data_IF_724286370763
#
_entry.id   IF_724286370763
#
_cell.length_a   1.000
_cell.length_b   1.000
_cell.length_c   1.000
_cell.angle_alpha   90.00
_cell.angle_beta   90.00
_cell.angle_gamma   90.00
#
_symmetry.space_group_name_H-M   'P 1'
#
loop_
_entity.id
_entity.type
_entity.pdbx_description
1 polymer ?
#
# COMPACT_ATOMS: atom_id res chain seq x y z
N UNK A 1 -19.41 3.54 1.94
CA UNK A 1 -18.57 4.07 0.59
C UNK A 1 -17.09 4.02 0.63
N UNK A 2 -16.60 4.43 1.53
CA UNK A 2 -15.00 4.11 1.06
C UNK A 2 -14.43 2.68 1.14
N UNK A 3 -15.55 1.66 1.50
CA UNK A 3 -14.85 -0.63 1.52
C UNK A 3 -14.95 -0.40 0.15
N UNK A 4 -15.84 0.19 -0.79
CA UNK A 4 -15.73 0.03 -2.63
C UNK A 4 -15.03 0.40 -3.57
N UNK A 5 -13.95 1.17 -2.76
CA UNK A 5 -12.65 2.09 -3.53
C UNK A 5 -12.05 1.16 -3.72
N UNK A 6 -10.87 1.18 -4.93
CA UNK A 6 -9.93 0.44 -5.36
C UNK A 6 -9.04 0.39 -4.32
N UNK A 7 -8.01 -0.07 -3.74
CA UNK A 7 -6.89 0.08 -3.30
C UNK A 7 -5.98 1.38 -3.09
N UNK A 8 -5.82 1.34 -4.57
CA UNK A 8 -4.84 2.69 -5.49
C UNK A 8 -5.46 3.82 -4.97
N UNK A 9 -7.07 3.94 -4.74
CA UNK A 9 -7.66 4.97 -4.77
C UNK A 9 -7.98 5.45 -3.07
N UNK A 10 -7.64 4.58 -1.90
CA UNK A 10 -7.87 4.63 -0.44
C UNK A 10 -6.53 5.48 -0.27
N UNK A 11 -5.44 4.76 -1.26
CA UNK A 11 -3.80 5.22 -0.86
C UNK A 11 -3.69 6.77 -1.21
N UNK A 12 -4.28 7.01 -2.96
CA UNK A 12 -4.47 8.25 -3.22
C UNK A 12 -4.82 9.60 -2.05
N UNK A 13 -6.36 8.92 -1.06
CA UNK A 13 -6.89 9.98 -0.58
C UNK A 13 -6.16 10.03 0.92
N UNK A 14 -5.59 8.72 1.30
CA UNK A 14 -4.97 9.04 2.41
C UNK A 14 -3.72 10.21 2.05
N UNK A 15 -3.30 10.29 0.48
CA UNK A 15 -1.76 11.26 0.35
C UNK A 15 -2.49 12.55 0.46
N UNK A 16 -3.25 12.77 -0.29
CA UNK A 16 -3.96 14.41 -0.30
C UNK A 16 -4.53 15.00 0.82
N UNK A 17 -5.29 14.16 1.62
CA UNK A 17 -5.59 15.23 2.88
C UNK A 17 -5.04 14.18 4.35
N UNK A 18 -4.69 15.10 5.06
CA UNK A 18 -4.37 14.49 6.36
C UNK A 18 -5.76 14.08 7.47
N UNK A 19 -6.94 14.47 6.93
CA UNK A 19 -7.98 14.51 7.15
C UNK A 19 -8.01 12.62 7.04
N UNK A 20 -7.75 12.42 5.65
CA UNK A 20 -8.28 10.96 4.98
C UNK A 20 -7.22 10.19 5.62
N UNK A 21 -5.53 10.40 5.91
CA UNK A 21 -4.76 9.74 6.32
C UNK A 21 -5.02 9.31 7.81
N UNK A 22 -5.21 10.25 8.91
CA UNK A 22 -5.52 9.90 10.45
C UNK A 22 -6.54 9.02 10.19
N UNK A 23 -7.48 9.20 9.29
CA UNK A 23 -9.01 8.52 9.34
C UNK A 23 -8.21 6.57 8.62
N UNK A 24 -7.70 6.85 7.48
CA UNK A 24 -7.45 5.82 7.07
C UNK A 24 -6.59 4.97 7.54
N UNK A 25 -5.31 5.23 8.30
CA UNK A 25 -4.42 4.56 9.16
C UNK A 25 -4.75 4.33 10.31
N UNK A 26 -5.94 4.22 10.80
CA UNK A 26 -6.17 3.84 11.89
C UNK A 26 -6.92 2.33 12.24
N UNK A 27 -6.09 1.51 13.41
CA UNK A 27 -6.66 0.34 13.41
C UNK A 27 -8.08 -0.30 12.69
N UNK A 28 -8.90 0.91 13.68
CA UNK A 28 -10.41 1.22 13.55
C UNK A 28 -11.05 0.67 11.97
N UNK A 29 -10.05 1.43 11.25
CA UNK A 29 -9.85 1.68 9.14
C UNK A 29 -10.08 0.19 8.88
N UNK A 30 -9.14 -0.82 9.57
CA UNK A 30 -8.57 -1.88 9.02
C UNK A 30 -9.28 -2.85 8.35
N UNK A 31 -10.52 -2.84 8.43
CA UNK A 31 -12.08 -3.21 7.86
C UNK A 31 -12.21 -3.05 5.99
N UNK A 32 -12.03 -1.59 6.33
CA UNK A 32 -12.38 -0.97 5.20
C UNK A 32 -11.08 -1.06 4.09
N UNK A 33 -9.90 -1.38 4.42
CA UNK A 33 -9.25 -1.91 3.18
C UNK A 33 -9.09 -3.23 3.02
N UNK A 34 -9.60 -4.22 4.24
CA UNK A 34 -9.77 -5.43 4.22
C UNK A 34 -10.97 -5.83 2.88
N UNK A 35 -12.01 -5.14 2.87
CA UNK A 35 -13.01 -5.05 1.93
C UNK A 35 -12.49 -4.84 -0.03
N UNK A 36 -11.83 -3.71 0.41
CA UNK A 36 -11.08 -3.22 -0.56
C UNK A 36 -10.37 -4.16 -1.43
N UNK A 37 -9.11 -4.88 -0.67
CA UNK A 37 -8.12 -5.43 -1.47
C UNK A 37 -9.63 -7.15 -1.63
N UNK A 38 -10.09 -7.11 -0.78
CA UNK A 38 -10.88 -8.43 -1.45
C UNK A 38 -11.79 -8.72 -2.69
N UNK A 39 -12.07 -7.23 -2.72
CA UNK A 39 -12.82 -6.77 -4.24
C UNK A 39 -11.73 -6.86 -5.75
N UNK A 40 -9.85 -7.21 -5.20
CA UNK A 40 -9.47 -7.40 -6.59
C UNK A 40 -9.22 -8.73 -6.72
N UNK A 41 -9.33 -9.02 -7.99
CA UNK A 41 -9.26 -10.24 -8.65
C UNK A 41 -8.18 -10.98 -8.84
N UNK A 42 -8.01 -12.21 -8.04
CA UNK A 42 -6.77 -12.60 -8.34
C UNK A 42 -5.57 -12.36 -8.10
N UNK A 43 -5.90 -10.98 -6.14
CA UNK A 43 -4.85 -10.73 -5.27
C UNK A 43 -4.68 -11.88 -4.45
N UNK A 44 -3.44 -12.12 -3.94
CA UNK A 44 -3.00 -12.75 -3.10
C UNK A 44 -3.66 -12.18 -1.69
N UNK A 45 -3.91 -13.07 -0.42
CA UNK A 45 -4.44 -12.62 0.74
C UNK A 45 -2.77 -12.06 1.10
N UNK A 46 -3.33 -10.71 2.04
CA UNK A 46 -2.62 -9.78 2.76
C UNK A 46 -1.36 -10.89 3.76
N UNK A 47 -0.25 -10.90 3.22
CA UNK A 47 1.13 -11.36 4.50
C UNK A 47 0.50 -11.44 5.61
N UNK A 48 0.88 -12.04 6.63
CA UNK A 48 1.03 -12.39 8.02
C UNK A 48 1.96 -11.31 8.53
N UNK A 49 3.00 -10.95 7.83
CA UNK A 49 3.53 -9.89 8.18
C UNK A 49 3.27 -8.59 7.88
N UNK A 50 2.23 -8.27 7.09
CA UNK A 50 2.17 -7.02 6.86
C UNK A 50 0.73 -6.85 7.12
N UNK A 51 0.24 -5.05 7.39
CA UNK A 51 -0.90 -4.71 7.60
C UNK A 51 -1.61 -4.52 6.26
N UNK A 52 -2.98 -4.71 5.82
CA UNK A 52 -3.24 -4.04 4.68
C UNK A 52 -3.04 -3.01 3.86
N UNK A 53 -2.85 -1.89 4.85
CA UNK A 53 -2.59 -0.61 3.51
C UNK A 53 -1.00 -0.30 3.08
N UNK A 54 -0.48 -1.36 4.17
CA UNK A 54 1.35 -1.74 3.69
C UNK A 54 1.09 -2.99 2.17
N UNK A 55 0.47 -3.68 2.39
CA UNK A 55 -0.14 -4.35 0.81
C UNK A 55 -0.11 -3.92 0.25
N UNK A 56 -1.66 -3.04 -0.04
CA UNK A 56 -2.02 -2.35 -0.75
C UNK A 56 -0.88 -1.02 -1.19
N UNK A 57 -0.14 -0.69 -0.73
CA UNK A 57 0.76 0.05 -0.75
C UNK A 57 1.76 -0.55 -2.16
N UNK A 58 2.50 -2.20 -1.15
CA UNK A 58 3.39 -2.46 -1.99
C UNK A 58 2.92 -3.04 -3.49
N UNK A 59 1.75 -3.38 -3.35
CA UNK A 59 1.29 -4.24 -5.08
C UNK A 59 1.04 -3.05 -5.89
N UNK A 60 -0.16 -1.87 -5.19
CA UNK A 60 -0.35 -1.01 -6.13
C UNK A 60 0.01 0.31 -6.07
N UNK A 61 1.28 0.50 -5.24
CA UNK A 61 1.42 2.02 -5.20
C UNK A 61 3.41 1.68 -6.19
N UNK A 62 3.12 2.75 -6.94
CA UNK A 62 4.62 2.76 -7.60
C UNK A 62 5.51 2.85 -7.65
N UNK A 63 5.45 3.98 -6.48
CA UNK A 63 6.67 5.00 -5.79
C UNK A 63 7.32 3.89 -4.76
N UNK A 64 8.87 4.49 -4.57
CA UNK A 64 9.44 3.85 -3.33
C UNK A 64 9.26 3.32 -2.19
N UNK A 65 8.88 2.80 -1.04
CA UNK A 65 8.17 2.83 -0.03
C UNK A 65 9.30 3.82 1.02
N UNK A 66 10.24 3.37 0.92
CA UNK A 66 11.52 4.23 1.74
C UNK A 66 11.47 5.95 1.45
N UNK A 67 11.70 6.23 0.16
CA UNK A 67 12.05 7.62 -0.36
C UNK A 67 10.24 8.14 -0.72
N UNK A 68 9.48 7.72 -1.17
CA UNK A 68 8.51 7.92 -2.14
C UNK A 68 8.82 8.83 -3.44
N UNK A 69 9.62 9.07 -3.84
CA UNK A 69 9.79 9.76 -4.98
C UNK A 69 10.32 9.32 -6.58
N UNK A 70 10.57 8.00 -6.12
CA UNK A 70 10.67 7.23 -7.56
C UNK A 70 9.88 6.17 -8.46
N UNK A 71 9.47 6.36 -9.23
CA UNK A 71 8.65 5.25 -9.28
C UNK A 71 8.86 4.21 -10.57
N UNK A 72 10.48 4.16 -10.38
CA UNK A 72 11.29 3.14 -10.80
C UNK A 72 12.26 2.15 -9.68
N UNK A 73 10.80 1.45 -9.80
CA UNK A 73 10.97 0.96 -8.72
C UNK A 73 11.03 -0.85 -8.82
N UNK A 74 11.48 -1.64 -7.81
CA UNK A 74 11.34 -2.79 -8.06
C UNK A 74 10.71 -3.44 -7.14
N UNK A 75 9.36 -4.29 -6.53
CA UNK A 75 9.59 -5.54 -5.62
C UNK A 75 10.28 -6.47 -5.31
N UNK A 76 10.51 -6.10 -3.47
CA UNK A 76 11.76 -7.18 -3.27
C UNK A 76 10.78 -7.89 -2.93
N UNK A 77 10.18 -9.40 -3.01
CA UNK A 77 9.55 -10.12 -2.63
C UNK A 77 9.74 -10.47 -0.94
N UNK A 78 11.63 -11.04 -0.54
CA UNK A 78 11.21 -11.97 0.27
C UNK A 78 11.47 -10.85 1.50
N UNK A 79 11.67 -9.00 1.30
CA UNK A 79 11.27 -8.08 2.18
C UNK A 79 9.90 -7.59 2.57
N UNK A 80 9.07 -7.83 1.25
CA UNK A 80 7.83 -7.23 1.19
C UNK A 80 8.08 -5.88 1.19
N UNK A 81 8.87 -5.12 0.35
CA UNK A 81 8.96 -3.80 0.05
C UNK A 81 9.66 -3.47 -1.33
N UNK A 82 8.63 -2.58 -1.39
CA UNK A 82 9.28 -1.71 -2.67
C UNK A 82 10.18 -0.44 -3.02
N UNK A 83 11.47 -1.00 -3.52
CA UNK A 83 12.58 0.32 -3.54
C UNK A 83 13.14 0.54 -5.03
N UNK A 84 13.63 2.23 -5.07
CA UNK A 84 14.05 2.79 -5.82
C UNK A 84 15.90 2.30 -6.28
N UNK A 85 16.44 2.76 -7.67
CA UNK A 85 17.91 2.14 -7.38
C UNK A 85 18.40 2.62 -6.83
N UNK A 86 18.26 3.99 -6.21
CA UNK A 86 18.68 4.35 -4.89
C UNK A 86 18.85 4.14 -3.18
N UNK A 87 17.75 3.43 -3.18
CA UNK A 87 17.28 2.95 -2.05
C UNK A 87 17.63 1.63 -1.72
N UNK A 88 17.95 0.96 -2.87
CA UNK A 88 18.39 -0.56 -3.05
C UNK A 88 19.82 -0.80 -2.24
N UNK A 89 19.67 -1.60 -1.19
CA UNK A 89 21.24 -2.06 -0.90
C UNK A 89 21.70 -2.41 -1.97
N UNK A 90 23.22 -1.91 -2.15
CA UNK A 90 23.75 -2.27 -3.11
C UNK A 90 24.50 -3.47 -2.59
N UNK A 91 24.25 -4.54 -3.27
CA UNK A 91 25.00 -6.40 -3.11
C UNK A 91 25.88 -6.13 -3.83
#
# INVERSE_FOLDING_TARGET
>A
ILMHFHPRDLLNLSRTSKAFHGFLMRRSSARIWKEALRRVEALPPCPTDLIEPAWAALVFWPFCMVCGGDINTKVIWAFLVRLCKTCRPKV
#
